data_IF_506942725605
#
_entry.id   IF_506942725605
#
_cell.length_a   1.000
_cell.length_b   1.000
_cell.length_c   1.000
_cell.angle_alpha   90.00
_cell.angle_beta   90.00
_cell.angle_gamma   90.00
#
_symmetry.space_group_name_H-M   'P 1'
#
loop_
_entity.id
_entity.type
_entity.pdbx_description
1 polymer ?
2 polymer ?
3 water ?
#
# COMPACT_ATOMS: atom_id res chain seq x y z
N UNK A 1 12.39 4.59 -15.47
CA UNK A 1 11.26 5.37 -15.99
C UNK A 1 10.83 6.29 -14.85
N UNK A 2 9.88 7.23 -14.88
CA UNK A 2 9.57 8.02 -13.71
C UNK A 2 8.18 8.60 -13.82
N UNK A 3 7.75 9.15 -12.69
CA UNK A 3 6.45 9.77 -12.57
C UNK A 3 6.78 11.24 -12.38
N UNK A 4 6.20 12.12 -13.18
CA UNK A 4 6.38 13.57 -13.03
C UNK A 4 5.13 13.92 -12.27
N UNK A 5 5.18 14.63 -11.16
CA UNK A 5 4.04 14.71 -10.25
C UNK A 5 2.93 15.75 -10.46
N UNK A 6 2.63 16.11 -11.72
CA UNK A 6 1.56 17.03 -12.10
C UNK A 6 0.22 16.31 -11.91
N UNK A 7 0.20 14.97 -12.00
CA UNK A 7 -0.96 14.15 -11.68
C UNK A 7 -0.61 13.19 -10.50
N UNK A 8 -1.65 12.68 -9.81
CA UNK A 8 -1.50 11.65 -8.77
C UNK A 8 -0.67 10.44 -9.26
N UNK A 9 0.39 9.94 -8.57
CA UNK A 9 1.17 8.77 -9.03
C UNK A 9 0.37 7.49 -8.71
N UNK A 10 -0.49 7.07 -9.62
CA UNK A 10 -1.39 5.92 -9.47
C UNK A 10 -1.09 4.75 -10.46
N UNK A 11 -1.02 3.52 -9.97
CA UNK A 11 -0.84 2.36 -10.82
C UNK A 11 -1.84 1.26 -10.42
N UNK A 12 -1.99 0.26 -11.30
CA UNK A 12 -2.78 -0.94 -11.00
C UNK A 12 -1.85 -2.00 -10.43
N UNK A 13 -2.25 -2.71 -9.39
CA UNK A 13 -1.49 -3.77 -8.74
C UNK A 13 -2.38 -5.03 -8.68
N UNK A 14 -1.85 -6.25 -8.58
CA UNK A 14 -2.66 -7.47 -8.33
C UNK A 14 -2.34 -8.02 -6.95
N UNK A 15 -3.24 -8.05 -6.01
CA UNK A 15 -2.96 -8.55 -4.68
C UNK A 15 -3.68 -9.90 -4.69
N UNK A 16 -2.87 -10.96 -4.59
CA UNK A 16 -3.35 -12.35 -4.56
C UNK A 16 -4.37 -12.58 -5.67
N UNK A 17 -4.00 -12.09 -6.85
CA UNK A 17 -4.81 -12.23 -8.05
C UNK A 17 -5.86 -11.16 -8.26
N UNK A 18 -6.22 -10.42 -7.24
CA UNK A 18 -7.21 -9.38 -7.39
C UNK A 18 -6.59 -8.04 -7.87
N UNK A 19 -7.08 -7.33 -8.88
CA UNK A 19 -6.61 -6.02 -9.35
C UNK A 19 -7.09 -4.78 -8.58
N UNK A 20 -6.21 -3.84 -8.23
CA UNK A 20 -6.57 -2.71 -7.40
C UNK A 20 -5.79 -1.48 -7.91
N UNK A 21 -6.37 -0.27 -7.92
CA UNK A 21 -5.71 0.99 -8.24
C UNK A 21 -5.10 1.49 -6.95
N UNK A 22 -3.81 1.85 -6.96
CA UNK A 22 -3.16 2.27 -5.72
C UNK A 22 -2.40 3.58 -5.95
N UNK A 23 -2.24 4.40 -4.90
CA UNK A 23 -1.46 5.66 -4.94
C UNK A 23 -0.06 5.41 -4.39
N UNK A 24 1.04 5.77 -5.06
CA UNK A 24 2.37 5.52 -4.51
C UNK A 24 2.76 6.68 -3.61
N UNK A 25 2.84 6.47 -2.31
CA UNK A 25 2.96 7.53 -1.34
C UNK A 25 4.19 7.53 -0.45
N UNK A 26 5.15 8.44 -0.67
CA UNK A 26 6.39 8.54 0.10
C UNK A 26 6.15 9.05 1.52
N UNK A 27 5.00 9.65 1.85
CA UNK A 27 4.81 10.10 3.20
C UNK A 27 4.09 8.98 3.92
N UNK A 28 3.87 7.74 3.43
CA UNK A 28 3.25 6.69 4.21
C UNK A 28 4.38 5.73 4.63
N UNK A 29 4.31 5.35 5.89
CA UNK A 29 5.21 4.38 6.42
C UNK A 29 4.91 3.00 5.92
N UNK A 30 3.62 2.70 5.82
CA UNK A 30 3.04 1.39 5.50
C UNK A 30 1.99 1.38 4.41
N UNK A 31 1.46 0.21 3.99
CA UNK A 31 0.42 0.14 2.97
C UNK A 31 -0.96 -0.30 3.48
N UNK A 32 -2.09 0.21 3.00
CA UNK A 32 -3.40 -0.18 3.47
C UNK A 32 -4.32 -0.20 2.26
N UNK A 33 -5.20 -1.21 2.15
CA UNK A 33 -5.99 -1.43 0.95
C UNK A 33 -7.41 -1.70 1.42
N UNK A 34 -8.41 -1.47 0.61
CA UNK A 34 -9.75 -1.84 0.98
C UNK A 34 -10.31 -2.63 -0.22
N UNK A 35 -11.42 -3.29 0.09
CA UNK A 35 -12.21 -3.99 -0.90
C UNK A 35 -11.56 -5.23 -1.46
N UNK A 36 -10.62 -5.82 -0.73
CA UNK A 36 -9.89 -7.03 -1.10
C UNK A 36 -10.09 -7.95 0.10
N UNK A 37 -10.24 -9.26 -0.04
CA UNK A 37 -10.36 -10.15 1.12
C UNK A 37 -9.07 -10.99 1.25
N UNK A 38 -8.42 -11.01 2.43
CA UNK A 38 -7.15 -11.72 2.51
C UNK A 38 -6.92 -12.84 3.54
N UNK A 39 -7.89 -13.15 4.41
CA UNK A 39 -7.74 -14.30 5.27
C UNK A 39 -8.01 -14.02 6.74
N UNK A 40 -8.01 -15.06 7.55
CA UNK A 40 -8.16 -14.95 9.00
C UNK A 40 -6.88 -14.89 9.75
N UNK A 41 -5.78 -14.98 9.05
CA UNK A 41 -4.51 -14.94 9.75
C UNK A 41 -3.98 -13.52 9.74
N UNK A 42 -4.59 -12.64 10.54
CA UNK A 42 -4.10 -11.28 10.64
C UNK A 42 -3.81 -10.83 12.06
N UNK A 43 -3.03 -9.77 12.28
CA UNK A 43 -2.91 -9.17 13.60
C UNK A 43 -3.70 -7.87 13.58
N UNK A 44 -4.43 -7.47 14.63
CA UNK A 44 -5.13 -6.18 14.74
C UNK A 44 -4.17 -4.99 14.85
N UNK A 45 -4.43 -3.83 14.21
CA UNK A 45 -3.55 -2.66 14.29
C UNK A 45 -4.41 -1.39 14.29
N UNK A 46 -3.82 -0.23 14.52
CA UNK A 46 -4.51 1.05 14.37
C UNK A 46 -3.46 1.92 13.69
N UNK A 47 -3.87 2.58 12.62
CA UNK A 47 -2.96 3.50 11.98
C UNK A 47 -3.54 4.90 12.15
N UNK A 48 -2.67 5.86 12.40
CA UNK A 48 -3.09 7.25 12.48
C UNK A 48 -2.73 7.99 11.21
N UNK A 49 -3.59 8.92 10.78
CA UNK A 49 -3.34 9.81 9.63
C UNK A 49 -3.59 11.29 10.02
N UNK A 50 -4.12 12.10 9.08
CA UNK A 50 -4.44 13.53 9.31
C UNK A 50 -5.68 13.73 10.17
N UNK A 51 -6.83 13.20 9.77
CA UNK A 51 -8.02 13.54 10.54
C UNK A 51 -8.26 12.75 11.81
N UNK A 52 -7.37 11.83 12.23
CA UNK A 52 -7.57 10.89 13.35
C UNK A 52 -6.99 9.52 13.01
N UNK A 53 -7.50 8.39 13.55
CA UNK A 53 -6.94 7.05 13.35
C UNK A 53 -7.98 6.02 12.96
N UNK A 54 -7.61 4.88 12.39
CA UNK A 54 -8.54 3.81 12.01
C UNK A 54 -8.07 2.41 12.49
N UNK A 55 -8.94 1.41 12.49
CA UNK A 55 -8.56 0.05 12.88
C UNK A 55 -8.12 -0.71 11.67
N UNK A 56 -7.02 -1.44 11.65
CA UNK A 56 -6.68 -2.25 10.48
C UNK A 56 -6.43 -3.74 10.81
N UNK A 57 -6.22 -4.57 9.77
CA UNK A 57 -5.83 -6.00 9.86
C UNK A 57 -4.52 -6.20 9.12
N UNK A 58 -3.44 -6.54 9.82
CA UNK A 58 -2.13 -6.72 9.21
C UNK A 58 -1.85 -8.20 8.81
N UNK A 59 -1.51 -8.39 7.54
CA UNK A 59 -1.29 -9.64 6.85
C UNK A 59 0.16 -9.62 6.45
N UNK A 60 0.94 -10.68 6.68
CA UNK A 60 2.35 -10.66 6.29
C UNK A 60 2.54 -11.58 5.08
N UNK A 61 3.67 -11.36 4.42
CA UNK A 61 4.03 -12.13 3.23
C UNK A 61 2.95 -12.37 2.18
N UNK A 62 2.31 -11.26 1.73
CA UNK A 62 1.27 -11.21 0.70
C UNK A 62 1.89 -11.04 -0.67
N UNK A 63 1.29 -11.64 -1.70
CA UNK A 63 1.82 -11.62 -3.05
C UNK A 63 1.19 -10.54 -3.94
N UNK A 64 2.14 -9.75 -4.45
CA UNK A 64 1.82 -8.46 -5.05
C UNK A 64 2.57 -8.46 -6.38
N UNK A 65 1.87 -8.15 -7.47
CA UNK A 65 2.48 -8.02 -8.79
C UNK A 65 2.26 -6.57 -9.19
N UNK A 66 3.29 -5.79 -9.47
CA UNK A 66 3.15 -4.38 -9.85
C UNK A 66 4.42 -3.99 -10.62
N UNK A 67 4.33 -3.11 -11.63
CA UNK A 67 5.46 -2.59 -12.44
C UNK A 67 6.44 -3.61 -13.05
N UNK A 68 5.77 -4.67 -13.48
CA UNK A 68 6.41 -5.80 -14.11
C UNK A 68 7.25 -6.56 -13.10
N UNK A 69 6.83 -6.68 -11.82
CA UNK A 69 7.56 -7.47 -10.86
C UNK A 69 6.59 -7.93 -9.82
N UNK A 70 7.01 -9.08 -9.26
CA UNK A 70 6.25 -9.84 -8.26
C UNK A 70 7.07 -9.84 -6.96
N UNK A 71 6.51 -9.34 -5.86
CA UNK A 71 7.22 -9.16 -4.60
C UNK A 71 6.26 -9.74 -3.57
N UNK A 72 6.73 -10.03 -2.34
CA UNK A 72 5.86 -10.46 -1.25
C UNK A 72 5.99 -9.39 -0.15
N UNK A 73 4.97 -8.95 0.58
CA UNK A 73 5.20 -7.98 1.66
C UNK A 73 4.03 -7.87 2.60
N UNK A 74 4.13 -6.94 3.55
CA UNK A 74 3.06 -6.67 4.51
C UNK A 74 1.97 -5.69 4.00
N UNK A 75 0.68 -6.04 4.03
CA UNK A 75 -0.40 -5.19 3.58
C UNK A 75 -1.34 -5.11 4.75
N UNK A 76 -1.99 -3.97 5.00
CA UNK A 76 -3.04 -3.90 6.00
C UNK A 76 -4.32 -3.72 5.21
N UNK A 77 -5.46 -4.11 5.75
CA UNK A 77 -6.71 -3.72 5.13
C UNK A 77 -7.47 -2.93 6.21
N UNK A 78 -8.34 -1.99 5.80
CA UNK A 78 -9.14 -1.18 6.72
C UNK A 78 -9.97 -0.23 5.90
N UNK A 79 -10.65 0.73 6.54
CA UNK A 79 -11.53 1.67 5.84
C UNK A 79 -10.84 2.97 5.40
N UNK A 80 -9.90 2.79 4.49
CA UNK A 80 -9.15 3.90 3.96
C UNK A 80 -10.05 4.40 2.82
N UNK A 81 -10.12 5.71 2.60
CA UNK A 81 -10.74 6.31 1.42
C UNK A 81 -10.01 6.15 0.09
N UNK A 82 -8.72 5.78 0.09
CA UNK A 82 -7.95 5.57 -1.12
C UNK A 82 -6.95 4.46 -0.76
N UNK A 83 -6.46 3.64 -1.69
CA UNK A 83 -5.47 2.63 -1.36
C UNK A 83 -4.09 3.19 -1.61
N UNK A 84 -3.23 2.90 -0.67
CA UNK A 84 -1.89 3.43 -0.57
C UNK A 84 -0.79 2.38 -0.60
N UNK A 85 0.24 2.53 -1.43
CA UNK A 85 1.44 1.74 -1.22
C UNK A 85 2.48 2.66 -0.55
N UNK A 86 2.88 2.40 0.69
CA UNK A 86 3.81 3.19 1.45
C UNK A 86 5.24 2.79 1.22
N UNK A 87 6.17 3.41 1.99
CA UNK A 87 7.62 3.22 1.78
C UNK A 87 8.12 1.76 1.84
N UNK A 88 7.39 0.92 2.61
CA UNK A 88 7.72 -0.50 2.83
C UNK A 88 7.70 -1.28 1.53
N UNK A 89 6.73 -0.97 0.66
CA UNK A 89 6.75 -1.56 -0.65
C UNK A 89 7.52 -0.75 -1.69
N UNK A 90 7.61 0.59 -1.60
CA UNK A 90 8.33 1.38 -2.61
C UNK A 90 9.80 1.07 -2.56
N UNK A 91 10.38 0.71 -1.41
CA UNK A 91 11.79 0.33 -1.33
C UNK A 91 12.00 -1.01 -2.03
N UNK A 92 11.05 -1.92 -1.84
CA UNK A 92 11.09 -3.21 -2.49
C UNK A 92 10.94 -3.02 -3.99
N UNK A 93 10.34 -1.93 -4.54
CA UNK A 93 10.27 -1.71 -5.98
C UNK A 93 11.43 -0.90 -6.55
N UNK A 94 12.44 -0.62 -5.74
CA UNK A 94 13.59 0.19 -6.16
C UNK A 94 13.26 1.61 -6.65
N UNK A 95 12.42 2.30 -5.89
CA UNK A 95 12.05 3.68 -6.18
C UNK A 95 12.81 4.66 -5.29
N UNK A 96 13.08 5.83 -5.88
CA UNK A 96 13.68 6.96 -5.21
C UNK A 96 12.97 8.22 -5.71
N UNK A 97 13.06 9.20 -4.82
CA UNK A 97 12.57 10.52 -5.08
C UNK A 97 13.81 11.26 -5.63
N UNK A 98 13.72 11.78 -6.84
CA UNK A 98 14.84 12.42 -7.50
C UNK A 98 14.63 13.90 -7.74
N UNK A 99 15.72 14.65 -7.66
CA UNK A 99 15.72 16.07 -7.93
C UNK A 99 17.15 16.40 -8.44
N UNK B 1 0.33 11.23 4.84
CA UNK B 1 1.02 10.85 6.05
C UNK B 1 0.12 9.76 6.61
N UNK B 2 0.73 8.61 6.93
CA UNK B 2 0.12 7.42 7.51
C UNK B 2 1.16 6.85 8.46
N UNK B 3 0.82 6.45 9.67
CA UNK B 3 1.76 5.77 10.54
C UNK B 3 1.00 4.87 11.51
N UNK B 4 1.75 3.98 12.14
CA UNK B 4 1.23 3.03 13.09
C UNK B 4 1.68 3.48 14.47
#
# INVERSE_FOLDING_TARGET
>A
PQFHLWKRPVVTAHIEGQPVEVLLDTGADDSIVTGIELGPHYTPKIVGGIGGFINTKEYKNVEVEVLGKRIKGTIMTGDTPINIFGRNLLTALGMSLNF
>B
FLEK
#
